data_IF_292861947286
#
_entry.id   IF_292861947286
#
_cell.length_a   1.000
_cell.length_b   1.000
_cell.length_c   1.000
_cell.angle_alpha   90.00
_cell.angle_beta   90.00
_cell.angle_gamma   90.00
#
_symmetry.space_group_name_H-M   'P 1'
#
loop_
_entity.id
_entity.type
_entity.pdbx_description
1 polymer ?
#
# COMPACT_ATOMS: atom_id res chain seq x y z
N UNK A 1 -29.48 -11.19 15.85
CA UNK A 1 -28.87 -9.71 16.23
C UNK A 1 -27.32 -9.97 16.38
N UNK A 2 -26.70 -9.75 15.26
CA UNK A 2 -26.66 -9.18 13.98
C UNK A 2 -25.85 -9.78 13.66
N UNK A 3 -26.56 -10.58 12.02
CA UNK A 3 -27.01 -10.21 10.54
C UNK A 3 -25.41 -9.83 9.90
N UNK A 4 -24.68 -10.47 9.74
CA UNK A 4 -23.96 -10.21 8.56
C UNK A 4 -24.00 -11.61 7.37
N UNK A 5 -24.97 -10.98 6.70
CA UNK A 5 -25.24 -11.74 5.54
C UNK A 5 -25.40 -10.25 4.37
N UNK A 6 -24.11 -10.02 4.17
CA UNK A 6 -23.71 -9.59 2.95
C UNK A 6 -22.98 -9.96 1.98
N UNK A 7 -22.32 -11.71 2.46
CA UNK A 7 -21.24 -12.13 1.32
C UNK A 7 -21.83 -12.48 -0.14
N UNK A 8 -23.13 -12.00 -0.47
CA UNK A 8 -23.91 -12.25 -1.66
C UNK A 8 -24.04 -11.41 -2.35
N UNK A 9 -23.39 -9.77 -2.50
CA UNK A 9 -23.70 -9.25 -3.33
C UNK A 9 -22.73 -8.89 -4.70
N UNK A 10 -22.17 -9.97 -5.27
CA UNK A 10 -21.41 -9.44 -6.34
C UNK A 10 -21.60 -8.03 -7.16
N UNK A 11 -19.98 -7.62 -6.78
CA UNK A 11 -19.42 -6.44 -8.24
C UNK A 11 -18.48 -7.07 -8.24
N UNK A 12 -18.09 -7.36 -8.89
CA UNK A 12 -16.37 -7.66 -9.25
C UNK A 12 -15.97 -6.00 -9.78
N UNK A 13 -15.81 -5.41 -8.46
CA UNK A 13 -14.64 -3.93 -8.28
C UNK A 13 -13.72 -4.14 -8.21
N UNK A 14 -13.30 -4.12 -9.61
CA UNK A 14 -11.53 -4.01 -9.71
C UNK A 14 -10.90 -3.62 -8.89
N UNK A 15 -11.82 -2.44 -7.50
CA UNK A 15 -11.10 -1.43 -7.18
C UNK A 15 -10.60 -2.15 -5.74
N UNK A 16 -9.21 -1.47 -5.21
CA UNK A 16 -8.44 -1.91 -4.25
C UNK A 16 -9.54 -1.42 -2.93
N UNK A 17 -9.61 -2.05 -1.67
CA UNK A 17 -10.23 -1.65 -0.75
C UNK A 17 -8.71 -1.43 0.36
N UNK A 18 -8.17 -0.25 1.46
CA UNK A 18 -7.48 -0.33 1.80
C UNK A 18 -7.75 0.56 3.27
N UNK A 19 -7.09 0.14 4.31
CA UNK A 19 -7.14 1.21 5.59
C UNK A 19 -6.45 1.72 5.65
N UNK A 20 -6.99 3.11 5.93
CA UNK A 20 -5.89 4.33 6.14
C UNK A 20 -4.45 4.37 6.51
N UNK A 21 -4.49 3.46 7.67
CA UNK A 21 -3.07 3.50 8.45
C UNK A 21 -2.41 2.22 8.13
N UNK A 22 -3.08 1.10 6.76
CA UNK A 22 -2.38 0.18 5.85
C UNK A 22 -2.16 -0.71 6.53
N UNK A 23 -2.76 -1.27 7.65
CA UNK A 23 -2.97 -2.56 8.69
C UNK A 23 -3.54 -3.61 7.76
N UNK A 24 -4.75 -3.50 7.05
CA UNK A 24 -4.88 -4.34 5.96
C UNK A 24 -5.20 -3.88 4.35
N UNK A 25 -5.87 -4.59 4.07
CA UNK A 25 -6.48 -4.23 2.37
C UNK A 25 -6.78 -5.17 1.77
N UNK A 26 -8.03 -5.10 0.76
CA UNK A 26 -8.98 -6.30 0.17
C UNK A 26 -8.32 -6.13 -1.33
N UNK A 27 -7.84 -7.11 -1.83
CA UNK A 27 -7.33 -7.06 -3.36
C UNK A 27 -8.68 -6.89 -4.46
N UNK A 28 -8.55 -6.32 -5.95
CA UNK A 28 -9.31 -6.27 -6.94
C UNK A 28 -9.95 -7.56 -7.30
N UNK A 29 -9.55 -8.86 -6.50
CA UNK A 29 -10.46 -10.06 -6.32
C UNK A 29 -10.91 -10.27 -5.24
N UNK A 30 -11.11 -9.72 -4.61
CA UNK A 30 -11.66 -9.99 -3.01
C UNK A 30 -10.76 -10.45 -1.97
N UNK A 31 -9.59 -10.65 -2.17
CA UNK A 31 -8.97 -11.75 -1.30
C UNK A 31 -8.56 -10.27 -0.26
N UNK A 32 -8.89 -10.80 1.15
CA UNK A 32 -8.48 -9.74 2.53
C UNK A 32 -6.85 -10.30 2.93
N UNK A 33 -5.89 -9.37 3.09
CA UNK A 33 -4.55 -9.54 2.81
C UNK A 33 -4.16 -8.37 4.43
N UNK A 34 -3.99 -9.16 5.44
CA UNK A 34 -3.55 -8.34 6.85
C UNK A 34 -2.03 -8.23 6.31
N UNK A 35 -1.37 -6.90 6.97
CA UNK A 35 0.06 -6.39 7.32
C UNK A 35 -0.07 -6.20 8.73
N UNK A 36 -0.63 -6.80 9.06
CA UNK A 36 -0.38 -6.28 10.86
C UNK A 36 0.50 -7.23 11.38
N UNK A 37 1.44 -7.94 10.89
CA UNK A 37 2.99 -8.86 11.22
C UNK A 37 4.04 -8.62 10.90
N UNK A 38 3.28 -7.34 9.27
CA UNK A 38 4.60 -7.20 8.76
C UNK A 38 4.68 -5.72 8.54
N UNK A 39 5.20 -5.26 9.52
CA UNK A 39 5.30 -3.80 10.08
C UNK A 39 5.93 -3.05 8.59
N UNK A 40 6.96 -3.22 8.31
CA UNK A 40 7.78 -2.47 7.45
C UNK A 40 6.67 -2.24 5.93
N UNK A 41 5.77 -3.63 5.75
CA UNK A 41 5.34 -3.45 4.63
C UNK A 41 4.19 -2.38 5.00
N UNK A 42 3.19 -2.47 6.02
CA UNK A 42 2.40 -1.75 6.53
C UNK A 42 2.28 -0.06 6.94
N UNK A 43 3.88 0.64 7.20
CA UNK A 43 4.78 1.38 7.27
C UNK A 43 4.47 2.00 5.64
N UNK A 44 5.13 1.22 5.00
CA UNK A 44 5.31 1.85 3.54
C UNK A 44 3.77 2.01 2.84
N UNK A 45 2.87 1.11 2.96
CA UNK A 45 1.55 1.50 2.72
C UNK A 45 0.90 2.43 2.97
N UNK A 46 0.97 3.00 4.62
CA UNK A 46 0.52 4.08 4.46
C UNK A 46 1.56 5.56 4.59
N UNK A 47 2.60 5.44 4.42
CA UNK A 47 3.19 6.04 3.79
C UNK A 47 3.34 6.73 2.73
N UNK A 48 2.51 6.44 1.77
CA UNK A 48 2.60 6.14 0.23
C UNK A 48 0.93 6.52 -0.08
N UNK A 49 -0.04 5.97 0.92
CA UNK A 49 -1.34 6.55 1.08
C UNK A 49 -1.01 8.30 1.40
N UNK A 50 -0.61 8.03 2.48
CA UNK A 50 -0.66 9.59 3.91
C UNK A 50 0.31 10.69 2.20
N UNK A 51 1.16 10.60 1.45
CA UNK A 51 1.93 11.08 0.67
C UNK A 51 0.83 11.42 -0.76
N UNK A 52 -0.05 10.25 -1.30
CA UNK A 52 -1.15 10.39 -2.33
C UNK A 52 -1.95 11.31 -1.54
N UNK A 53 -2.64 11.84 -0.50
CA UNK A 53 -3.52 12.59 0.21
C UNK A 53 -2.85 14.08 0.57
N UNK A 54 -1.73 14.17 0.89
CA UNK A 54 -1.11 15.45 0.98
C UNK A 54 -0.25 15.99 -0.77
N UNK A 55 -0.24 15.07 -1.55
CA UNK A 55 0.89 15.78 -2.81
C UNK A 55 0.33 14.64 -3.87
N UNK A 56 -0.93 14.67 -4.40
CA UNK A 56 -1.05 14.01 -5.16
C UNK A 56 -0.13 13.78 -6.82
N UNK A 57 -0.06 12.61 -7.31
CA UNK A 57 0.85 12.28 -7.87
C UNK A 57 2.44 12.75 -7.93
N UNK A 58 2.68 12.88 -6.36
CA UNK A 58 4.25 13.24 -6.31
C UNK A 58 4.41 11.76 -5.73
N UNK A 59 6.07 11.29 -6.32
CA UNK A 59 6.21 10.51 -6.02
C UNK A 59 7.42 10.52 -4.68
N UNK A 60 7.98 9.26 -3.94
CA UNK A 60 8.77 9.50 -2.71
C UNK A 60 9.89 9.05 -3.51
N UNK A 61 11.02 9.28 -3.54
CA UNK A 61 12.43 8.57 -3.76
C UNK A 61 12.22 7.36 -3.42
N UNK A 62 13.65 6.59 -2.99
CA UNK A 62 13.87 5.07 -2.61
C UNK A 62 14.34 5.83 -1.22
N UNK A 63 15.20 6.73 -1.12
CA UNK A 63 15.27 6.90 0.18
C UNK A 63 14.52 7.32 1.22
N UNK A 64 13.19 7.77 0.91
CA UNK A 64 12.13 9.13 1.64
C UNK A 64 11.31 7.16 2.04
N UNK A 65 11.21 6.39 0.89
CA UNK A 65 10.41 4.81 0.81
C UNK A 65 11.56 3.89 1.77
N UNK A 66 12.54 4.09 2.39
CA UNK A 66 13.46 3.46 3.26
C UNK A 66 13.31 3.84 4.61
N UNK A 67 13.36 5.72 4.57
CA UNK A 67 12.95 6.03 5.94
C UNK A 67 11.74 5.93 6.28
N UNK A 68 10.45 5.63 5.92
CA UNK A 68 9.14 5.62 6.35
C UNK A 68 9.24 4.00 6.55
N UNK A 69 9.71 2.73 5.99
CA UNK A 69 10.08 1.40 6.18
C UNK A 69 10.34 1.24 7.38
N UNK A 70 11.66 1.57 7.36
CA UNK A 70 12.80 1.14 8.44
C UNK A 70 13.18 2.43 9.62
N UNK A 71 12.01 3.05 10.25
CA UNK A 71 12.16 4.43 11.21
C UNK A 71 13.43 4.52 11.93
N UNK A 72 14.55 4.87 12.17
CA UNK A 72 15.27 5.37 13.14
C UNK A 72 16.89 4.44 12.77
N UNK A 73 16.41 3.74 11.49
CA UNK A 73 17.53 2.85 10.58
C UNK A 73 18.16 3.85 9.96
N UNK A 74 19.97 3.83 9.80
CA UNK A 74 20.69 4.47 8.64
C UNK A 74 20.87 3.80 7.58
N UNK A 75 20.64 4.30 6.27
CA UNK A 75 21.12 3.67 5.05
C UNK A 75 22.30 3.38 5.05
N UNK A 76 22.06 1.92 4.38
CA UNK A 76 23.94 1.09 4.67
C UNK A 76 23.76 0.19 3.22
N UNK A 77 24.47 -0.13 2.72
CA UNK A 77 24.71 -1.11 1.97
C UNK A 77 23.52 -1.94 1.92
N UNK A 78 22.50 -2.30 0.87
CA UNK A 78 21.14 -2.89 0.80
C UNK A 78 20.71 -2.25 1.36
N UNK A 79 19.95 -1.03 1.40
CA UNK A 79 18.75 -0.28 1.63
C UNK A 79 17.76 -0.36 0.61
N UNK A 80 18.50 -0.23 -0.42
CA UNK A 80 17.82 -0.30 -1.88
C UNK A 80 17.00 -1.11 -2.29
N UNK A 81 17.99 -2.59 -1.59
CA UNK A 81 17.05 -3.85 -2.21
C UNK A 81 15.96 -4.22 -0.63
N UNK A 82 16.16 -3.44 0.17
CA UNK A 82 15.33 -3.82 0.61
C UNK A 82 13.72 -2.90 0.49
N UNK A 83 13.88 -1.78 0.14
CA UNK A 83 12.91 -0.83 -0.17
C UNK A 83 12.30 -2.07 -1.49
N UNK A 84 13.38 -2.18 -2.42
CA UNK A 84 12.59 -3.14 -3.92
C UNK A 84 12.11 -4.15 -3.50
N UNK A 85 12.70 -5.32 -2.73
CA UNK A 85 12.03 -6.59 -2.27
C UNK A 85 10.33 -6.03 -1.44
N UNK A 86 10.84 -4.86 -0.63
CA UNK A 86 8.97 -4.53 0.48
C UNK A 86 7.88 -3.73 -1.12
N UNK A 87 8.31 -3.46 -1.59
CA UNK A 87 7.38 -2.73 -2.73
C UNK A 87 7.13 -4.09 -3.62
N UNK A 88 7.54 -4.35 -4.01
CA UNK A 88 7.51 -5.83 -4.77
C UNK A 88 7.01 -6.87 -4.30
N UNK A 89 7.01 -7.22 -3.01
CA UNK A 89 5.85 -7.93 -2.12
C UNK A 89 4.42 -7.51 -2.31
N UNK A 90 4.58 -6.13 -1.29
CA UNK A 90 3.25 -4.91 -1.46
C UNK A 90 2.32 -5.31 -3.22
N UNK A 91 3.14 -5.42 -4.10
CA UNK A 91 2.63 -5.39 -5.51
C UNK A 91 2.23 -6.99 -5.97
N UNK A 92 2.91 -7.64 -5.36
CA UNK A 92 3.17 -9.36 -5.51
C UNK A 92 1.25 -9.75 -4.81
N UNK A 93 1.25 -9.10 -3.31
CA UNK A 93 0.09 -9.33 -2.64
C UNK A 93 -1.26 -8.31 -3.23
N UNK A 94 -1.36 -7.72 -4.10
CA UNK A 94 -2.41 -7.48 -4.90
C UNK A 94 -2.50 -5.63 -5.12
N UNK A 95 -1.49 -5.37 -4.76
CA UNK A 95 -1.06 -4.07 -5.54
C UNK A 95 -0.25 -3.58 -6.31
N UNK A 96 -0.56 -4.51 -7.28
CA UNK A 96 0.36 -4.16 -8.58
C UNK A 96 -0.18 -3.33 -9.44
N UNK A 97 -1.16 -3.27 -9.64
CA UNK A 97 -2.28 -2.21 -10.59
C UNK A 97 -2.51 -0.67 -9.08
N UNK A 98 -2.04 -0.90 -8.25
CA UNK A 98 -1.60 0.67 -7.49
C UNK A 98 -0.94 1.45 -7.09
N UNK A 99 0.49 0.39 -7.17
CA UNK A 99 1.40 1.37 -6.57
C UNK A 99 2.02 1.42 -7.30
N UNK A 100 2.33 2.17 -8.47
CA UNK A 100 3.77 3.00 -9.72
C UNK A 100 4.95 3.10 -9.64
N UNK A 101 5.73 2.75 -10.39
CA UNK A 101 7.27 3.05 -10.06
C UNK A 101 7.22 4.35 -10.94
N UNK A 102 7.64 5.69 -10.98
CA UNK A 102 7.32 6.66 -11.52
C UNK A 102 9.37 6.70 -12.09
N UNK A 103 9.97 7.83 -12.79
CA UNK A 103 11.63 7.85 -12.49
C UNK A 103 11.46 8.57 -11.58
N UNK A 104 10.99 8.99 -10.39
CA UNK A 104 11.44 9.75 -9.31
C UNK A 104 11.29 9.30 -8.31
N UNK A 105 10.43 7.53 -8.60
CA UNK A 105 10.65 6.57 -6.77
C UNK A 105 9.07 5.66 -7.36
N UNK A 106 8.75 6.13 -6.22
CA UNK A 106 7.40 5.28 -6.16
C UNK A 106 6.02 6.12 -5.77
N UNK A 107 4.92 6.10 -6.24
CA UNK A 107 3.93 6.76 -5.77
C UNK A 107 2.20 5.74 -6.02
N UNK A 108 1.26 6.35 -5.45
CA UNK A 108 -0.16 6.03 -5.83
C UNK A 108 -0.51 6.83 -6.69
N UNK A 109 -0.62 6.67 -7.87
CA UNK A 109 -1.46 7.81 -9.11
C UNK A 109 -2.20 7.85 -8.93
N UNK A 110 -2.97 9.73 -8.69
CA UNK A 110 -4.49 10.08 -8.74
C UNK A 110 -5.51 8.82 -9.12
N UNK A 111 -4.97 8.71 -10.58
CA UNK A 111 -6.35 7.28 -11.00
C UNK A 111 -6.16 6.28 -10.44
N UNK A 112 -4.87 5.89 -9.54
CA UNK A 112 -5.39 4.23 -8.84
C UNK A 112 -6.73 4.21 -8.70
N UNK A 113 -6.99 3.01 -8.60
CA UNK A 113 -8.32 2.19 -8.44
C UNK A 113 -8.18 2.10 -7.20
N UNK A 114 -8.42 2.45 -6.71
CA UNK A 114 -8.34 2.15 -4.85
C UNK A 114 -9.83 3.03 -4.09
N UNK A 115 -9.93 2.53 -3.14
CA UNK A 115 -10.91 3.43 -2.02
C UNK A 115 -9.98 2.90 -0.52
N UNK A 116 -9.80 4.30 -0.01
CA UNK A 116 -9.18 4.21 1.48
C UNK A 116 -10.74 3.97 2.88
N UNK A 117 -10.56 3.26 3.81
CA UNK A 117 -11.30 3.08 4.82
C UNK A 117 -10.73 3.55 5.88
N UNK A 118 -11.72 4.41 6.50
CA UNK A 118 -11.15 4.71 8.28
C UNK A 118 -11.56 3.20 8.95
N UNK A 119 -10.47 2.28 9.73
CA UNK A 119 -10.65 1.94 10.93
C UNK A 119 -12.07 1.89 11.65
#
# INVERSE_FOLDING_TARGET
MQETAEAALGSRSGLVRVSRDGSWFVTAEGATVSLEHRRNLRRLLRALLARRAQRPGDAMSVDEVFAHGWPGERVAIGAQNRVYVALSTLRKLGLRGVIERSRSGYLIPPGAQLVIEDD
#
